data_IF_121228032170
#
_entry.id   IF_121228032170
#
_cell.length_a   1.000
_cell.length_b   1.000
_cell.length_c   1.000
_cell.angle_alpha   90.00
_cell.angle_beta   90.00
_cell.angle_gamma   90.00
#
_symmetry.space_group_name_H-M   'P 1'
#
loop_
_entity.id
_entity.type
_entity.pdbx_description
1 polymer ?
#
# COMPACT_ATOMS: atom_id res chain seq x y z
N UNK A 1 -17.49 -10.57 11.65
CA UNK A 1 -18.77 -10.54 12.10
C UNK A 1 -19.78 -9.73 11.00
N UNK A 2 -20.25 -10.80 10.63
CA UNK A 2 -22.06 -10.94 9.87
C UNK A 2 -22.79 -10.11 10.39
N UNK A 3 -23.44 -9.46 9.49
CA UNK A 3 -24.58 -8.42 9.71
C UNK A 3 -25.71 -8.92 11.06
N UNK A 4 -25.76 -10.36 11.29
CA UNK A 4 -26.52 -10.90 12.18
C UNK A 4 -25.57 -10.59 13.77
N UNK A 5 -24.22 -10.06 13.88
CA UNK A 5 -23.39 -10.24 14.76
C UNK A 5 -22.72 -11.83 15.10
N UNK A 6 -22.72 -12.66 13.95
CA UNK A 6 -22.51 -14.23 14.81
C UNK A 6 -21.02 -13.95 14.02
N UNK A 7 -19.31 -14.47 14.48
CA UNK A 7 -18.82 -14.78 14.44
C UNK A 7 -18.34 -15.61 12.96
N UNK A 8 -17.53 -14.73 11.94
CA UNK A 8 -17.28 -15.54 11.41
C UNK A 8 -15.92 -16.25 11.01
N UNK A 9 -16.29 -17.40 11.24
CA UNK A 9 -15.34 -18.58 10.94
C UNK A 9 -14.84 -18.59 9.33
N UNK A 10 -13.67 -17.48 8.94
CA UNK A 10 -12.95 -17.58 7.63
C UNK A 10 -12.26 -18.82 7.49
N UNK A 11 -11.62 -19.46 6.29
CA UNK A 11 -10.25 -20.28 5.92
C UNK A 11 -10.49 -19.64 4.69
N UNK A 12 -9.13 -20.36 4.31
CA UNK A 12 -8.55 -20.05 3.08
C UNK A 12 -9.42 -20.36 1.57
N UNK A 13 -10.78 -21.12 1.72
CA UNK A 13 -11.62 -21.41 1.29
C UNK A 13 -12.92 -19.59 0.84
N UNK A 14 -12.58 -19.33 2.15
CA UNK A 14 -14.00 -18.01 2.12
C UNK A 14 -13.48 -16.97 1.02
N UNK A 15 -14.79 -16.75 0.82
CA UNK A 15 -14.99 -15.77 -0.28
C UNK A 15 -14.34 -14.56 0.90
N UNK A 16 -13.17 -14.20 0.23
CA UNK A 16 -12.28 -12.76 0.80
C UNK A 16 -12.80 -11.60 0.21
N UNK A 17 -13.78 -11.79 -0.89
CA UNK A 17 -13.68 -10.51 -0.97
C UNK A 17 -12.68 -9.70 -2.01
N UNK A 18 -13.03 -8.93 -2.80
CA UNK A 18 -12.01 -8.32 -3.68
C UNK A 18 -11.10 -9.27 -4.41
N UNK A 19 -10.27 -8.45 -5.64
CA UNK A 19 -9.90 -9.10 -6.63
C UNK A 19 -8.02 -8.95 -6.50
N UNK A 20 -7.60 -10.54 -6.39
CA UNK A 20 -6.31 -10.33 -5.75
C UNK A 20 -4.91 -9.91 -6.58
N UNK A 21 -4.65 -9.20 -6.12
CA UNK A 21 -3.14 -8.75 -7.28
C UNK A 21 -2.07 -9.30 -7.13
N UNK A 22 -1.31 -10.17 -7.96
CA UNK A 22 -0.57 -10.73 -8.33
C UNK A 22 0.43 -10.09 -9.20
N UNK A 23 1.75 -10.25 -8.94
CA UNK A 23 2.76 -10.61 -10.13
C UNK A 23 3.44 -9.00 -9.78
N UNK A 24 4.26 -8.49 -10.92
CA UNK A 24 4.78 -7.40 -10.89
C UNK A 24 4.40 -6.51 -11.39
N UNK A 25 3.88 -5.63 -10.70
CA UNK A 25 2.61 -4.06 -11.08
C UNK A 25 3.92 -2.84 -10.69
N UNK A 26 3.37 -2.04 -11.56
CA UNK A 26 4.41 -0.45 -12.06
C UNK A 26 3.56 0.35 -10.88
N UNK A 27 4.32 1.00 -10.14
CA UNK A 27 4.23 2.07 -9.35
C UNK A 27 4.86 3.04 -9.49
N UNK A 28 3.95 4.19 -9.61
CA UNK A 28 4.80 5.73 -10.27
C UNK A 28 5.00 6.56 -8.80
N UNK A 29 6.34 6.95 -8.57
CA UNK A 29 6.92 7.65 -7.40
C UNK A 29 6.35 9.39 -7.75
N UNK A 30 6.16 9.69 -6.37
CA UNK A 30 5.39 11.40 -6.71
C UNK A 30 7.20 11.85 -6.85
N UNK A 31 7.04 13.37 -6.78
CA UNK A 31 7.80 14.11 -7.27
C UNK A 31 8.45 14.27 -5.19
N UNK A 32 9.47 14.73 -4.87
CA UNK A 32 9.68 15.05 -3.43
C UNK A 32 9.97 13.35 -2.66
N UNK A 33 9.36 12.98 -2.96
CA UNK A 33 9.16 11.41 -1.87
C UNK A 33 10.75 10.90 -1.65
N UNK A 34 10.29 9.92 -0.23
CA UNK A 34 11.46 9.25 0.09
C UNK A 34 11.90 8.49 -0.62
N UNK A 35 10.60 7.35 -1.63
CA UNK A 35 10.99 6.48 -2.20
C UNK A 35 11.24 6.87 -3.13
N UNK A 36 11.26 8.14 -4.17
CA UNK A 36 12.06 8.62 -5.07
C UNK A 36 13.75 8.57 -4.63
N UNK A 37 14.29 9.20 -3.64
CA UNK A 37 15.23 9.70 -3.02
C UNK A 37 16.12 8.31 -3.00
N UNK A 38 15.09 7.27 -2.16
CA UNK A 38 16.17 5.86 -2.17
C UNK A 38 16.17 5.15 -3.75
N UNK A 39 14.44 4.94 -4.36
CA UNK A 39 14.93 4.12 -5.59
C UNK A 39 15.69 4.88 -6.66
N UNK A 40 15.65 6.30 -6.90
CA UNK A 40 16.49 7.13 -7.84
C UNK A 40 15.37 7.16 -9.03
N UNK A 41 14.04 6.49 -9.05
CA UNK A 41 13.84 6.68 -10.28
C UNK A 41 12.10 6.91 -10.06
N UNK A 42 11.64 7.15 -11.14
CA UNK A 42 10.37 7.77 -11.82
C UNK A 42 9.17 6.79 -11.19
N UNK A 43 9.14 5.39 -11.58
CA UNK A 43 8.94 4.63 -11.22
C UNK A 43 9.39 3.51 -11.07
N UNK A 44 8.69 2.38 -10.43
CA UNK A 44 9.30 0.89 -9.82
C UNK A 44 8.13 -0.28 -9.94
N UNK A 45 8.73 -1.46 -10.36
CA UNK A 45 8.05 -2.50 -10.32
C UNK A 45 8.21 -3.25 -8.75
N UNK A 46 6.99 -3.22 -8.23
CA UNK A 46 6.79 -4.16 -6.98
C UNK A 46 6.02 -5.30 -7.13
N UNK A 47 6.42 -6.58 -6.51
CA UNK A 47 5.48 -7.76 -6.61
C UNK A 47 4.03 -7.51 -5.82
N UNK A 48 3.29 -8.06 -5.63
CA UNK A 48 1.83 -7.46 -5.08
C UNK A 48 1.35 -9.27 -5.25
N UNK A 49 1.29 -9.21 -3.60
CA UNK A 49 0.45 -10.48 -3.19
C UNK A 49 -0.80 -9.91 -2.08
N UNK A 50 -1.86 -8.88 -2.54
CA UNK A 50 -2.53 -8.49 -1.64
C UNK A 50 -4.05 -8.19 -2.27
N UNK A 51 -5.10 -8.36 -1.79
CA UNK A 51 -6.64 -8.11 -2.00
C UNK A 51 -7.33 -7.22 -1.75
N UNK A 52 -6.60 -6.69 -0.79
CA UNK A 52 -7.24 -5.37 0.07
C UNK A 52 -6.05 -4.08 0.18
N UNK A 53 -6.93 -3.35 -1.17
CA UNK A 53 -6.52 -1.91 -1.25
C UNK A 53 -6.62 -0.74 -0.22
N UNK A 54 -5.99 0.11 -0.42
CA UNK A 54 -6.48 1.37 0.88
C UNK A 54 -7.66 1.84 0.21
N UNK A 55 -8.43 2.39 1.11
CA UNK A 55 -9.89 3.15 1.34
C UNK A 55 -9.31 4.13 0.93
N UNK A 56 -9.59 5.12 0.11
CA UNK A 56 -9.45 6.45 -0.65
C UNK A 56 -10.67 7.25 0.13
N UNK A 57 -11.42 6.68 0.95
CA UNK A 57 -12.47 7.70 1.52
C UNK A 57 -11.74 8.11 3.44
N UNK A 58 -10.30 7.52 3.69
CA UNK A 58 -10.11 7.74 4.51
C UNK A 58 -7.97 8.93 3.99
N UNK A 59 -8.32 9.18 2.91
CA UNK A 59 -6.82 9.95 2.70
C UNK A 59 -6.83 11.40 2.85
N UNK A 60 -7.69 11.73 2.75
CA UNK A 60 -7.45 13.64 3.80
C UNK A 60 -7.36 13.43 5.18
N UNK A 61 -8.27 12.91 6.06
CA UNK A 61 -8.17 12.75 7.69
C UNK A 61 -6.21 12.44 7.62
N UNK A 62 -6.04 11.22 6.70
CA UNK A 62 -4.58 10.52 7.21
C UNK A 62 -3.61 11.65 6.57
N UNK A 63 -3.90 12.49 5.81
CA UNK A 63 -2.50 13.45 5.16
C UNK A 63 -2.67 14.76 6.47
N UNK A 64 -3.87 14.73 6.66
CA UNK A 64 -4.17 15.97 7.91
C UNK A 64 -3.17 15.56 9.12
N UNK A 65 -3.32 14.14 9.10
CA UNK A 65 -2.48 13.58 10.11
C UNK A 65 -1.16 13.70 9.76
N UNK A 66 -0.60 14.28 8.52
CA UNK A 66 0.78 14.05 8.32
C UNK A 66 1.49 13.33 7.55
N UNK A 67 1.05 12.02 7.08
CA UNK A 67 0.66 11.09 5.69
C UNK A 67 1.23 11.71 4.42
N UNK A 68 1.45 11.05 3.59
CA UNK A 68 2.08 11.49 2.17
C UNK A 68 1.80 10.50 1.58
N UNK A 69 0.97 10.79 0.59
CA UNK A 69 0.82 9.44 -0.37
C UNK A 69 1.53 9.48 -1.60
N UNK A 70 3.28 8.99 -1.26
CA UNK A 70 3.96 9.14 -2.45
C UNK A 70 3.98 7.94 -3.22
N UNK A 71 3.78 7.06 -3.33
CA UNK A 71 3.15 6.19 -4.29
C UNK A 71 1.75 5.31 -5.05
N UNK A 72 1.17 5.61 -6.42
CA UNK A 72 0.20 5.03 -7.15
C UNK A 72 0.30 4.49 -8.33
N UNK A 73 -0.14 3.68 -8.18
CA UNK A 73 -0.22 2.38 -9.61
C UNK A 73 -1.13 3.15 -10.43
N UNK A 74 -0.64 2.46 -11.91
CA UNK A 74 -1.17 3.36 -12.81
C UNK A 74 -2.96 3.72 -13.20
N UNK A 75 -3.62 3.16 -12.18
CA UNK A 75 -4.68 3.21 -11.81
C UNK A 75 -5.37 4.16 -10.63
N UNK A 76 -4.47 4.56 -9.99
CA UNK A 76 -4.60 5.55 -9.15
C UNK A 76 -4.77 4.64 -7.89
N UNK A 77 -4.93 3.55 -7.71
CA UNK A 77 -4.05 3.20 -6.46
C UNK A 77 -3.02 3.80 -5.86
N UNK A 78 -3.38 3.82 -3.81
CA UNK A 78 -2.38 4.22 -3.51
C UNK A 78 -1.59 2.52 -3.13
N UNK A 79 -0.15 3.31 -3.42
CA UNK A 79 0.78 1.82 -3.24
C UNK A 79 1.58 1.86 -2.03
N UNK A 80 2.29 2.98 -1.92
CA UNK A 80 2.95 3.85 -0.90
C UNK A 80 2.74 5.03 -0.57
N UNK A 81 2.92 4.88 1.21
CA UNK A 81 2.35 6.00 2.20
C UNK A 81 4.00 6.21 2.95
N UNK A 82 4.34 7.25 3.44
CA UNK A 82 5.08 7.71 4.40
C UNK A 82 4.45 8.88 5.17
N UNK A 83 5.57 8.77 6.35
CA UNK A 83 5.30 9.78 7.01
C UNK A 83 6.48 10.39 7.37
N UNK A 84 6.46 12.36 6.93
CA UNK A 84 7.23 13.02 7.04
C UNK A 84 7.35 13.49 8.11
N UNK A 85 7.65 13.25 9.67
CA UNK A 85 7.58 13.67 11.18
C UNK A 85 8.13 11.98 11.80
N UNK A 86 9.85 12.90 11.97
CA UNK A 86 10.38 12.13 12.95
C UNK A 86 11.46 11.02 12.05
N UNK A 87 11.79 9.95 12.62
CA UNK A 87 12.52 8.48 12.35
C UNK A 87 11.69 8.13 10.59
N UNK A 88 12.06 8.20 9.51
CA UNK A 88 11.95 7.86 8.64
C UNK A 88 11.19 6.73 8.50
N UNK A 89 9.62 6.71 7.61
CA UNK A 89 8.60 5.26 8.10
C UNK A 89 7.94 5.41 6.46
N UNK A 90 8.28 4.27 5.72
CA UNK A 90 7.83 4.41 4.38
C UNK A 90 7.19 2.56 4.96
N UNK A 91 5.92 2.69 4.26
CA UNK A 91 4.99 1.45 4.30
C UNK A 91 4.69 1.44 2.61
N UNK A 92 5.13 0.15 2.18
CA UNK A 92 4.90 -0.29 0.86
C UNK A 92 3.58 -1.03 0.78
N UNK A 93 2.56 -1.05 0.62
CA UNK A 93 1.16 -1.83 0.32
C UNK A 93 1.49 -3.21 -0.85
N UNK A 94 2.17 -3.60 -0.99
CA UNK A 94 2.21 -4.21 -2.21
C UNK A 94 2.71 -5.93 -1.84
N UNK A 95 3.79 -5.88 -0.69
CA UNK A 95 4.42 -7.74 -0.41
C UNK A 95 4.63 -7.45 1.42
N UNK A 96 4.28 -8.63 1.49
CA UNK A 96 5.08 -10.45 2.53
C UNK A 96 6.09 -9.79 3.02
N UNK A 97 6.61 -10.17 3.52
CA UNK A 97 7.99 -9.60 4.83
C UNK A 97 9.11 -9.77 4.31
N UNK A 98 9.38 -9.99 2.85
CA UNK A 98 10.88 -10.17 2.46
C UNK A 98 11.16 -8.47 1.52
N UNK A 99 10.96 -7.78 2.58
CA UNK A 99 11.59 -5.94 2.46
C UNK A 99 13.29 -6.54 1.88
N UNK A 100 14.02 -6.09 1.15
CA UNK A 100 15.18 -5.86 1.18
C UNK A 100 15.27 -4.64 1.52
N UNK A 101 15.55 -4.70 2.99
CA UNK A 101 16.18 -3.34 3.69
C UNK A 101 17.80 -3.11 2.75
N UNK A 102 16.91 -1.54 1.92
CA UNK A 102 18.20 -1.13 1.20
C UNK A 102 18.66 -0.41 2.91
N UNK A 103 19.80 -0.48 3.03
CA UNK A 103 20.49 -0.34 3.96
C UNK A 103 20.88 0.88 3.25
#
# INVERSE_FOLDING_TARGET
MNTDGSVENRNESSDLGGSMRLGAQECMLSDQSMAKNIYQKDSIFERHRHRYEFNINFKNDLEEAGLKFSGHSKDGLVEIIEFGKGPSLVFCLSISPRIHFIT
#
